data_IF_180474694569
#
_entry.id   IF_180474694569
#
_cell.length_a   1.000
_cell.length_b   1.000
_cell.length_c   1.000
_cell.angle_alpha   90.00
_cell.angle_beta   90.00
_cell.angle_gamma   90.00
#
_symmetry.space_group_name_H-M   'P 1'
#
loop_
_entity.id
_entity.type
_entity.pdbx_description
1 polymer ?
#
# COMPACT_ATOMS: atom_id res chain seq x y z
N UNK A 1 -2.62 0.14 -30.42
CA UNK A 1 -3.65 -0.09 -29.67
C UNK A 1 -2.89 0.32 -28.05
N UNK A 2 -3.69 0.48 -27.39
CA UNK A 2 -2.81 0.55 -26.32
C UNK A 2 -3.86 -0.30 -25.06
N UNK A 3 -3.41 -0.94 -24.57
CA UNK A 3 -4.21 -1.96 -23.57
C UNK A 3 -3.39 -1.98 -22.10
N UNK A 4 -4.54 -2.05 -21.28
CA UNK A 4 -3.75 -2.52 -19.80
C UNK A 4 -3.63 -4.13 -19.92
N UNK A 5 -2.77 -4.27 -18.92
CA UNK A 5 -1.83 -5.86 -18.69
C UNK A 5 -3.29 -7.19 -18.78
N UNK A 6 -4.21 -6.58 -17.93
CA UNK A 6 -5.34 -7.52 -17.85
C UNK A 6 -6.27 -8.09 -19.28
N UNK A 7 -6.25 -6.91 -20.13
CA UNK A 7 -6.59 -7.19 -21.43
C UNK A 7 -5.51 -7.97 -22.79
N UNK A 8 -4.47 -7.52 -22.17
CA UNK A 8 -3.43 -8.60 -22.91
C UNK A 8 -2.93 -10.25 -22.67
N UNK A 9 -3.50 -10.06 -21.33
CA UNK A 9 -3.58 -11.61 -20.78
C UNK A 9 -5.19 -12.31 -21.29
N UNK A 10 -6.40 -11.39 -21.58
CA UNK A 10 -7.54 -12.11 -21.87
C UNK A 10 -7.66 -11.99 -23.24
N UNK A 11 -7.13 -11.11 -23.84
CA UNK A 11 -7.59 -10.95 -25.41
C UNK A 11 -8.59 -9.97 -25.80
N UNK A 12 -9.34 -9.78 -24.44
CA UNK A 12 -10.66 -9.13 -24.92
C UNK A 12 -10.24 -7.42 -24.01
N UNK A 13 -10.20 -6.51 -25.18
CA UNK A 13 -10.09 -4.97 -25.15
C UNK A 13 -11.38 -4.37 -25.25
N UNK A 14 -12.19 -4.30 -25.11
CA UNK A 14 -14.16 -3.65 -25.31
C UNK A 14 -14.53 -3.02 -23.88
N UNK A 15 -15.01 -1.73 -24.36
CA UNK A 15 -15.39 -0.82 -23.06
C UNK A 15 -13.89 -0.56 -21.86
N UNK A 16 -13.17 -1.26 -21.64
CA UNK A 16 -11.67 -0.61 -20.73
C UNK A 16 -11.25 0.81 -20.49
N UNK A 17 -11.66 1.35 -19.45
CA UNK A 17 -10.78 2.95 -19.50
C UNK A 17 -9.74 2.41 -19.54
N UNK A 18 -8.86 3.53 -19.72
CA UNK A 18 -7.06 3.57 -19.36
C UNK A 18 -6.92 4.98 -18.75
N UNK A 19 -6.54 4.29 -17.67
CA UNK A 19 -5.81 5.72 -16.42
C UNK A 19 -4.29 5.32 -16.84
N UNK A 20 -3.83 6.40 -17.10
CA UNK A 20 -2.54 6.85 -16.65
C UNK A 20 -1.39 7.52 -15.66
N UNK A 21 -0.52 5.90 -15.21
CA UNK A 21 0.20 5.88 -14.04
C UNK A 21 1.36 5.95 -14.40
N UNK A 22 2.13 7.85 -13.55
CA UNK A 22 2.94 8.36 -13.83
C UNK A 22 4.02 7.47 -12.73
N UNK A 23 5.23 6.58 -12.75
CA UNK A 23 6.04 5.77 -11.60
C UNK A 23 7.24 6.50 -12.07
N UNK A 24 7.21 6.72 -10.70
CA UNK A 24 8.72 7.80 -10.04
C UNK A 24 9.76 6.53 -9.38
N UNK A 25 10.87 6.78 -8.96
CA UNK A 25 11.54 5.33 -8.33
C UNK A 25 11.10 5.22 -6.88
N UNK A 26 10.36 6.18 -6.24
CA UNK A 26 9.22 5.49 -4.91
C UNK A 26 8.27 6.38 -4.58
N UNK A 27 7.35 6.03 -6.23
CA UNK A 27 5.97 6.74 -5.84
C UNK A 27 5.64 6.64 -7.33
N UNK A 28 3.84 5.89 -7.37
CA UNK A 28 2.95 5.52 -8.63
C UNK A 28 2.01 6.46 -8.15
N UNK A 29 1.80 7.51 -9.40
CA UNK A 29 0.91 8.92 -9.11
C UNK A 29 -0.09 9.01 -10.25
N UNK A 30 -0.99 9.04 -9.89
CA UNK A 30 -2.26 9.57 -10.93
C UNK A 30 -2.44 11.54 -11.18
N UNK A 31 -2.65 11.81 -12.50
CA UNK A 31 -3.38 12.96 -12.03
C UNK A 31 -4.26 13.04 -11.50
N UNK A 32 -4.63 14.32 -10.81
CA UNK A 32 -6.10 14.49 -10.39
C UNK A 32 -7.22 14.70 -10.93
N UNK A 33 -7.09 15.02 -11.72
CA UNK A 33 -8.02 15.79 -13.51
C UNK A 33 -8.61 14.37 -13.97
N UNK A 34 -7.70 13.30 -13.72
CA UNK A 34 -8.10 11.98 -14.28
C UNK A 34 -8.78 10.74 -13.50
N UNK A 35 -8.32 11.07 -12.28
CA UNK A 35 -8.87 10.03 -11.28
C UNK A 35 -10.76 10.77 -10.85
N UNK A 36 -10.70 11.92 -11.25
CA UNK A 36 -11.65 12.74 -10.20
C UNK A 36 -12.96 11.84 -10.69
N UNK A 37 -13.15 11.69 -11.99
CA UNK A 37 -13.78 11.26 -12.97
C UNK A 37 -14.36 9.62 -12.81
N UNK A 38 -13.80 9.25 -11.63
CA UNK A 38 -13.84 7.50 -11.31
C UNK A 38 -13.81 7.27 -9.25
N UNK A 39 -13.16 8.17 -8.85
CA UNK A 39 -12.93 8.10 -7.36
C UNK A 39 -13.27 9.30 -6.80
N UNK A 40 -13.65 9.16 -6.33
CA UNK A 40 -13.86 10.69 -4.96
C UNK A 40 -12.84 11.20 -4.40
N UNK A 41 -11.83 11.91 -5.06
CA UNK A 41 -10.51 12.28 -4.49
C UNK A 41 -10.09 13.30 -3.17
N UNK A 42 -11.75 13.26 -2.95
CA UNK A 42 -11.65 14.75 -1.40
C UNK A 42 -10.74 14.18 -0.16
N UNK A 43 -10.24 14.91 0.50
CA UNK A 43 -9.74 14.41 1.51
C UNK A 43 -8.31 13.47 1.57
N UNK A 44 -7.94 13.26 0.68
CA UNK A 44 -7.07 12.34 -0.11
C UNK A 44 -5.70 13.91 -0.28
N UNK A 45 -4.92 13.53 0.53
CA UNK A 45 -3.21 14.30 0.03
C UNK A 45 -2.51 14.38 -1.39
N UNK A 46 -3.06 15.27 -2.27
CA UNK A 46 -2.66 15.83 -3.21
C UNK A 46 -0.92 16.60 -2.94
N UNK A 47 -0.60 16.39 -3.82
CA UNK A 47 0.84 17.85 -4.42
C UNK A 47 1.03 17.68 -5.76
N UNK A 48 1.74 19.12 -6.45
CA UNK A 48 2.17 18.98 -7.67
C UNK A 48 3.88 18.54 -7.81
N UNK A 49 3.38 18.42 -9.18
CA UNK A 49 4.53 17.45 -9.38
C UNK A 49 4.55 17.88 -11.18
N UNK A 50 5.53 18.16 -11.55
CA UNK A 50 6.13 18.76 -13.03
C UNK A 50 5.08 19.46 -13.58
N UNK A 51 4.40 20.25 -12.51
CA UNK A 51 3.64 21.10 -13.15
C UNK A 51 1.72 21.02 -12.92
N UNK A 52 1.73 19.47 -12.48
CA UNK A 52 0.50 18.78 -12.56
C UNK A 52 -0.16 18.76 -11.33
N UNK A 53 -1.38 18.54 -10.61
CA UNK A 53 -1.57 18.26 -9.60
C UNK A 53 -1.31 16.34 -9.57
N UNK A 54 -1.73 15.95 -7.95
CA UNK A 54 -0.83 14.19 -8.55
C UNK A 54 -1.26 14.25 -7.53
N UNK A 55 -2.06 12.34 -7.17
CA UNK A 55 -2.19 11.75 -5.85
C UNK A 55 -1.56 10.72 -6.00
N UNK A 56 -1.04 10.06 -5.06
CA UNK A 56 -0.46 8.95 -4.49
C UNK A 56 -0.88 7.60 -4.53
N UNK A 57 -0.75 6.88 -4.99
CA UNK A 57 -1.70 5.53 -5.60
C UNK A 57 -1.68 4.39 -4.12
N UNK A 58 -0.39 4.89 -3.60
CA UNK A 58 -0.48 4.18 -2.53
C UNK A 58 0.80 4.79 -1.31
N UNK A 59 0.91 4.72 -0.05
CA UNK A 59 1.43 5.32 1.12
C UNK A 59 3.00 4.99 0.99
N UNK A 60 3.45 6.51 1.10
CA UNK A 60 5.37 6.64 0.93
C UNK A 60 5.66 5.42 1.98
N UNK A 61 6.63 4.63 1.30
CA UNK A 61 7.01 3.80 2.57
C UNK A 61 8.26 4.36 3.42
N UNK A 62 8.86 5.57 2.65
CA UNK A 62 9.71 6.41 3.43
C UNK A 62 9.03 7.75 4.11
N UNK A 63 7.75 7.77 4.28
CA UNK A 63 7.07 9.12 5.09
C UNK A 63 7.51 9.10 6.49
N UNK A 64 7.32 9.77 7.29
CA UNK A 64 7.71 9.78 8.88
C UNK A 64 6.13 9.39 9.36
N UNK A 65 6.06 8.34 10.36
CA UNK A 65 4.79 8.08 11.42
C UNK A 65 4.62 9.32 12.13
N UNK A 66 3.35 9.67 12.02
CA UNK A 66 2.94 11.23 13.34
C UNK A 66 3.21 11.30 14.62
N UNK A 67 3.67 12.21 15.26
CA UNK A 67 3.81 11.91 16.51
C UNK A 67 2.75 11.93 17.51
N UNK A 68 1.56 12.56 16.62
CA UNK A 68 -0.21 12.81 17.21
C UNK A 68 -0.78 11.88 16.32
N UNK A 69 -1.95 11.74 16.67
CA UNK A 69 -2.85 11.22 15.54
C UNK A 69 -4.11 11.76 14.94
N UNK A 70 -3.67 13.28 15.36
CA UNK A 70 -4.47 14.58 14.32
C UNK A 70 -3.41 15.21 13.35
N UNK A 71 -2.39 14.99 13.63
CA UNK A 71 -1.33 15.44 12.50
C UNK A 71 -1.14 14.10 11.34
N UNK A 72 -1.89 12.94 10.97
CA UNK A 72 -1.96 11.50 10.99
C UNK A 72 -2.78 11.20 9.33
N UNK A 73 -2.28 9.89 8.88
CA UNK A 73 -3.85 9.24 7.79
C UNK A 73 -3.63 8.46 8.66
N UNK A 74 -4.90 8.36 8.99
CA UNK A 74 -6.70 8.01 9.44
C UNK A 74 -6.20 6.03 9.24
N UNK A 75 -5.42 5.40 8.51
CA UNK A 75 -5.06 3.99 8.25
C UNK A 75 -3.95 3.43 8.33
N UNK A 76 -2.62 4.15 8.31
CA UNK A 76 -1.08 3.98 7.93
C UNK A 76 -0.19 4.89 9.46
N UNK A 77 -0.82 5.95 9.74
CA UNK A 77 -0.49 6.91 10.46
C UNK A 77 0.71 7.46 10.50
N UNK A 78 1.01 7.48 9.18
CA UNK A 78 1.76 8.75 8.58
C UNK A 78 1.33 10.18 8.51
N UNK A 79 2.64 10.72 9.01
CA UNK A 79 2.46 12.21 8.41
C UNK A 79 1.74 12.86 7.45
N UNK A 80 0.87 13.64 7.96
CA UNK A 80 0.22 14.39 6.55
C UNK A 80 0.86 15.87 5.99
N UNK A 81 0.57 16.22 4.83
CA UNK A 81 1.24 17.89 4.99
C UNK A 81 0.44 18.81 5.61
N UNK A 82 -1.02 18.72 5.37
CA UNK A 82 -1.60 19.46 5.44
C UNK A 82 -3.05 19.13 6.70
N UNK A 83 -2.70 18.82 7.42
CA UNK A 83 -3.88 17.85 8.39
C UNK A 83 -5.24 18.54 8.43
N UNK A 84 -5.45 19.82 8.18
CA UNK A 84 -6.74 20.39 8.19
C UNK A 84 -7.28 20.09 6.87
N UNK A 85 -6.98 19.72 5.72
CA UNK A 85 -7.18 19.52 4.63
C UNK A 85 -7.22 18.13 4.12
N UNK A 86 -6.33 17.49 4.91
CA UNK A 86 -6.52 15.75 4.22
C UNK A 86 -6.60 14.97 5.32
N UNK A 87 -6.82 13.75 5.03
CA UNK A 87 -7.51 12.49 6.22
C UNK A 87 -6.72 11.05 5.84
N UNK A 88 -6.14 11.61 4.61
CA UNK A 88 -5.49 10.24 3.85
C UNK A 88 -4.55 10.18 2.95
N UNK A 89 -3.46 10.00 3.11
CA UNK A 89 -1.89 9.74 2.22
C UNK A 89 -2.10 9.68 0.82
N UNK A 90 -2.65 8.26 0.46
CA UNK A 90 -2.62 7.73 -0.37
C UNK A 90 -4.49 7.34 -0.83
N UNK A 91 -4.60 6.83 -1.88
CA UNK A 91 -5.36 6.62 -2.43
C UNK A 91 -6.40 5.07 -2.13
N UNK A 92 -5.03 4.44 -1.72
CA UNK A 92 -5.04 3.00 -0.75
C UNK A 92 -5.74 3.33 0.64
N UNK A 93 -5.33 4.18 0.95
CA UNK A 93 -6.22 4.40 2.45
C UNK A 93 -7.27 5.09 2.80
N UNK A 94 -7.76 5.71 1.49
CA UNK A 94 -9.33 6.07 1.45
C UNK A 94 -9.62 5.11 1.10
N UNK A 95 -9.55 3.66 0.27
CA UNK A 95 -9.85 2.74 -0.09
C UNK A 95 -10.30 2.05 0.95
N UNK A 96 -8.94 1.85 1.73
CA UNK A 96 -8.84 0.71 3.05
C UNK A 96 -9.95 1.10 3.92
N UNK A 97 -9.85 2.70 4.34
CA UNK A 97 -11.25 3.16 5.14
C UNK A 97 -12.47 2.87 5.13
N UNK A 98 -12.75 3.04 3.79
CA UNK A 98 -13.95 2.93 3.25
C UNK A 98 -14.33 1.70 3.52
N UNK A 99 -14.08 0.47 2.81
CA UNK A 99 -14.17 -0.76 3.34
C UNK A 99 -14.40 -1.10 4.43
N UNK A 100 -13.31 -1.23 5.35
CA UNK A 100 -13.84 -1.11 7.15
C UNK A 100 -15.00 -0.53 7.57
N UNK A 101 -15.35 0.83 7.09
CA UNK A 101 -16.69 1.16 7.44
C UNK A 101 -18.10 0.13 6.63
N UNK A 102 -17.79 -0.31 5.45
CA UNK A 102 -18.89 -1.30 5.17
C UNK A 102 -18.58 -2.44 5.67
N UNK A 103 -17.89 -3.00 6.96
CA UNK A 103 -17.90 -4.42 7.03
C UNK A 103 -18.83 -3.88 8.58
N UNK A 104 -18.73 -2.61 9.41
CA UNK A 104 -19.35 -2.01 10.36
C UNK A 104 -20.71 -1.47 10.48
N UNK A 105 -21.30 -1.90 9.35
CA UNK A 105 -23.00 -0.93 9.37
C UNK A 105 -23.41 -2.16 8.57
N UNK A 106 -24.08 -3.20 9.38
CA UNK A 106 -25.03 -4.18 9.06
C UNK A 106 -26.98 -3.97 7.63
N UNK A 107 -26.60 -4.86 6.90
CA UNK A 107 -28.08 -4.37 5.83
C UNK A 107 -28.49 -6.15 5.56
N UNK A 108 -29.69 -6.63 6.36
CA UNK A 108 -30.28 -8.01 5.79
C UNK A 108 -30.05 -8.67 5.20
N UNK A 109 -29.76 -10.12 5.80
CA UNK A 109 -29.93 -11.44 5.44
C UNK A 109 -30.46 -11.71 4.07
N UNK A 110 -29.88 -12.10 2.66
CA UNK A 110 -30.62 -12.83 2.15
C UNK A 110 -29.35 -13.98 1.54
N UNK A 111 -30.12 -15.40 1.94
CA UNK A 111 -29.41 -16.72 1.67
C UNK A 111 -29.11 -16.70 0.59
N UNK A 112 -28.13 -17.76 0.10
CA UNK A 112 -27.97 -18.91 -0.43
C UNK A 112 -27.76 -20.51 0.34
N UNK A 113 -28.34 -21.53 -0.15
CA UNK A 113 -28.34 -22.71 0.48
C UNK A 113 -26.79 -23.25 0.70
N UNK A 114 -25.93 -24.10 1.37
CA UNK A 114 -25.36 -25.58 1.46
C UNK A 114 -24.53 -25.16 0.38
N UNK A 115 -23.68 -26.51 0.48
CA UNK A 115 -22.91 -27.75 1.20
C UNK A 115 -21.77 -27.50 1.36
N UNK A 116 -21.28 -28.73 2.39
CA UNK A 116 -20.09 -29.54 2.50
C UNK A 116 -19.00 -28.74 2.37
N UNK A 117 -17.82 -29.65 2.98
CA UNK A 117 -17.71 -30.82 4.37
C UNK A 117 -16.72 -30.86 5.05
N UNK A 118 -16.82 -31.23 6.18
CA UNK A 118 -15.28 -31.46 7.03
C UNK A 118 -14.83 -32.56 6.76
N UNK A 119 -14.01 -33.22 7.41
CA UNK A 119 -13.94 -33.38 9.24
C UNK A 119 -12.46 -33.38 9.56
N UNK A 120 -12.73 -33.05 11.02
CA UNK A 120 -11.24 -33.03 11.21
C UNK A 120 -10.81 -34.36 12.87
N UNK A 121 -9.53 -34.49 12.99
CA UNK A 121 -9.28 -35.32 14.18
C UNK A 121 -7.90 -34.61 14.97
N UNK A 122 -8.16 -34.66 16.56
CA UNK A 122 -7.47 -33.99 17.70
C UNK A 122 -5.64 -34.57 17.59
N UNK A 123 -4.86 -33.91 18.30
CA UNK A 123 -3.77 -34.18 18.84
C UNK A 123 -4.08 -34.62 20.48
N UNK A 124 -3.31 -34.67 21.41
CA UNK A 124 -1.60 -33.39 21.21
C UNK A 124 -0.80 -34.59 22.04
N UNK A 125 0.39 -34.02 23.66
CA UNK A 125 0.78 -33.03 24.25
C UNK A 125 2.37 -32.84 24.35
N UNK A 126 2.49 -31.84 25.30
CA UNK A 126 3.65 -31.88 25.94
C UNK A 126 4.88 -32.24 25.56
N UNK A 127 6.50 -31.43 25.60
CA UNK A 127 7.08 -31.33 27.23
C UNK A 127 7.53 -29.43 27.46
N UNK A 128 8.35 -29.59 28.68
CA UNK A 128 8.73 -28.00 29.07
C UNK A 128 10.25 -28.05 29.12
N UNK A 129 10.77 -27.18 29.03
CA UNK A 129 12.28 -26.30 30.22
C UNK A 129 12.19 -25.21 29.20
N UNK A 130 13.27 -24.69 30.45
CA UNK A 130 13.59 -23.12 30.82
C UNK A 130 14.60 -22.78 30.76
N UNK A 131 14.88 -21.17 30.94
CA UNK A 131 15.88 -20.54 31.30
C UNK A 131 16.90 -20.71 30.08
N UNK A 132 18.18 -20.07 30.09
CA UNK A 132 18.50 -18.17 29.89
C UNK A 132 18.99 -17.51 29.03
N UNK A 133 19.44 -15.90 29.17
CA UNK A 133 20.51 -15.74 28.41
C UNK A 133 20.25 -14.92 27.19
N UNK A 134 20.35 -13.42 27.81
CA UNK A 134 21.42 -12.54 26.68
C UNK A 134 21.34 -11.94 25.44
N UNK A 135 21.81 -10.90 25.20
CA UNK A 135 22.18 -10.39 23.84
C UNK A 135 21.33 -10.52 22.31
N UNK A 136 21.45 -9.24 21.84
CA UNK A 136 20.61 -9.09 20.81
C UNK A 136 21.48 -8.92 19.21
N UNK A 137 20.98 -8.88 18.18
CA UNK A 137 21.68 -9.45 16.94
C UNK A 137 22.57 -7.93 16.39
N UNK A 138 23.80 -8.48 16.34
CA UNK A 138 24.77 -7.25 16.03
C UNK A 138 24.79 -7.28 14.76
N UNK A 139 24.93 -6.12 14.19
CA UNK A 139 25.53 -5.34 13.01
C UNK A 139 26.45 -5.55 12.76
N UNK A 140 26.93 -7.20 11.47
CA UNK A 140 28.13 -7.81 10.85
C UNK A 140 28.62 -6.76 9.84
N UNK A 141 29.31 -5.89 10.01
CA UNK A 141 30.00 -4.90 9.21
C UNK A 141 30.63 -5.69 7.99
N UNK A 142 29.91 -5.86 6.65
CA UNK A 142 30.39 -6.91 5.51
C UNK A 142 31.98 -5.66 5.43
N UNK A 143 33.10 -6.76 5.59
CA UNK A 143 34.57 -6.11 4.90
C UNK A 143 34.04 -5.50 3.69
N UNK A 144 34.68 -4.48 3.12
CA UNK A 144 34.72 -3.84 2.11
C UNK A 144 35.66 -4.79 0.79
N UNK A 145 35.70 -5.11 -0.01
CA UNK A 145 36.90 -5.87 -0.89
C UNK A 145 37.84 -5.11 -1.49
N UNK A 146 39.37 -4.83 -0.70
CA UNK A 146 40.14 -4.31 -1.50
C UNK A 146 40.28 -2.62 -1.38
N UNK A 147 41.01 -2.17 -2.16
CA UNK A 147 41.18 -0.53 -2.49
C UNK A 147 40.66 -0.59 -4.20
N UNK A 148 39.87 0.33 -4.19
CA UNK A 148 39.74 0.17 -5.74
C UNK A 148 41.09 1.20 -6.83
N UNK A 149 41.70 0.64 -7.93
CA UNK A 149 42.38 0.75 -8.42
C UNK A 149 41.51 1.75 -9.86
N UNK A 150 42.07 2.90 -9.75
CA UNK A 150 42.27 3.33 -11.21
C UNK A 150 41.54 2.25 -12.89
N UNK A 151 41.28 2.04 -13.68
CA UNK A 151 41.88 1.10 -15.04
C UNK A 151 43.38 2.31 -15.70
N UNK A 152 44.08 1.76 -16.07
CA UNK A 152 45.03 2.76 -17.39
C UNK A 152 44.34 3.07 -18.16
N UNK A 153 44.60 4.30 -18.49
CA UNK A 153 44.17 4.42 -19.97
C UNK A 153 44.89 4.14 -21.19
N UNK A 154 44.21 3.52 -22.47
CA UNK A 154 44.74 3.18 -23.53
C UNK A 154 43.65 4.47 -24.14
#
# INVERSE_FOLDING_TARGET
MVCCQYCISSGVHRHHKILKIYRHIYKDVVALSAMEKYFDCSEVQTYKSNRKVVISLKPRQFSEIASNAEDSCEVCNKKLNEPDLYRYCALSCKVEAVSKKSESEDPVSTTPLESSSGPSIQGPPQHQETQEGTSGPSLGKRKRKGIPHRSPFF
#
